data_IF_877007159307
#
_entry.id   IF_877007159307
#
_cell.length_a   1.000
_cell.length_b   1.000
_cell.length_c   1.000
_cell.angle_alpha   90.00
_cell.angle_beta   90.00
_cell.angle_gamma   90.00
#
_symmetry.space_group_name_H-M   'P 1'
#
loop_
_entity.id
_entity.type
_entity.pdbx_description
1 polymer ?
#
# COMPACT_ATOMS: atom_id res chain seq x y z
N UNK A 1 -1.86 -1.95 -3.84
CA UNK A 1 -0.68 -1.55 -5.12
C UNK A 1 0.80 -1.85 -4.17
N UNK A 2 1.60 -1.22 -3.59
CA UNK A 2 2.78 -1.44 -3.58
C UNK A 2 3.05 -2.09 -3.23
N UNK A 3 2.46 -2.60 -2.00
CA UNK A 3 2.83 -4.52 -1.60
C UNK A 3 3.10 -5.44 -2.28
N UNK A 4 2.16 -5.31 -3.03
CA UNK A 4 2.46 -6.49 -4.10
C UNK A 4 3.02 -6.41 -4.59
N UNK A 5 3.08 -5.44 -5.17
CA UNK A 5 4.78 -4.98 -6.33
C UNK A 5 5.57 -5.31 -5.81
N UNK A 6 6.32 -4.77 -4.74
CA UNK A 6 6.97 -5.56 -3.77
C UNK A 6 7.62 -7.31 -3.23
N UNK A 7 6.60 -7.68 -3.01
CA UNK A 7 6.39 -9.09 -2.52
C UNK A 7 6.42 -9.77 -4.25
N UNK A 8 5.84 -9.25 -5.34
CA UNK A 8 6.05 -10.24 -6.40
C UNK A 8 7.65 -10.06 -6.78
N UNK A 9 8.22 -8.78 -6.82
CA UNK A 9 9.54 -8.55 -7.09
C UNK A 9 10.30 -9.65 -6.42
N UNK A 10 10.17 -10.20 -4.80
CA UNK A 10 10.87 -10.88 -4.20
C UNK A 10 10.62 -12.45 -4.77
N UNK A 11 9.58 -12.54 -4.64
CA UNK A 11 8.92 -13.99 -5.42
C UNK A 11 9.51 -14.11 -6.63
N UNK A 12 9.71 -13.50 -7.66
CA UNK A 12 10.22 -13.70 -9.04
C UNK A 12 12.14 -13.95 -8.50
N UNK A 13 12.83 -13.36 -7.63
CA UNK A 13 14.30 -13.70 -7.61
C UNK A 13 14.54 -15.01 -6.97
N UNK A 14 13.46 -15.25 -5.82
CA UNK A 14 13.57 -16.70 -5.53
C UNK A 14 13.12 -17.58 -6.06
N UNK A 15 12.12 -17.47 -6.91
CA UNK A 15 11.42 -18.59 -7.42
C UNK A 15 12.15 -18.98 -8.83
N UNK A 16 12.66 -17.63 -9.41
CA UNK A 16 13.64 -17.62 -11.04
C UNK A 16 14.60 -16.85 -11.47
N UNK A 17 14.90 -16.49 -10.27
CA UNK A 17 16.18 -15.50 -10.27
C UNK A 17 15.97 -14.10 -10.88
N UNK A 18 15.19 -13.52 -11.24
CA UNK A 18 14.81 -12.64 -12.06
C UNK A 18 14.27 -11.66 -11.13
N UNK A 19 15.18 -10.59 -11.58
CA UNK A 19 15.00 -8.81 -11.13
C UNK A 19 14.05 -7.83 -11.57
N UNK A 20 13.27 -6.88 -11.17
CA UNK A 20 12.71 -6.11 -12.37
C UNK A 20 13.69 -5.04 -12.75
N UNK A 21 13.44 -4.39 -13.75
CA UNK A 21 14.63 -3.35 -13.94
C UNK A 21 14.52 -1.70 -13.06
N UNK A 22 13.52 -2.23 -12.61
CA UNK A 22 12.92 -0.79 -11.77
C UNK A 22 11.82 -0.90 -11.39
N UNK A 23 11.27 -1.23 -10.08
CA UNK A 23 10.43 -1.06 -8.56
C UNK A 23 9.72 0.19 -8.51
N UNK A 24 8.55 0.56 -9.45
CA UNK A 24 7.67 2.07 -8.72
C UNK A 24 6.99 0.94 -7.53
N UNK A 25 6.90 2.44 -7.18
CA UNK A 25 6.02 2.20 -5.33
C UNK A 25 4.96 3.31 -4.84
N UNK A 26 3.71 3.35 -4.73
CA UNK A 26 3.49 4.82 -4.68
C UNK A 26 2.17 4.75 -3.49
N UNK A 27 2.02 6.12 -2.84
CA UNK A 27 1.30 5.95 -1.52
C UNK A 27 0.71 4.19 -0.80
N UNK A 28 2.38 3.67 -0.44
CA UNK A 28 2.27 2.77 0.57
C UNK A 28 3.70 2.63 1.28
N UNK A 29 3.71 2.73 2.86
CA UNK A 29 4.68 2.66 3.28
C UNK A 29 5.52 1.94 3.00
N UNK A 30 6.75 1.81 3.58
CA UNK A 30 8.04 1.04 3.45
C UNK A 30 7.65 -0.58 3.97
N UNK A 31 7.98 -1.63 3.62
CA UNK A 31 6.73 -2.77 3.46
C UNK A 31 7.59 -3.18 5.59
N UNK A 32 8.56 -3.40 5.62
CA UNK A 32 9.09 -3.46 7.32
C UNK A 32 8.71 -2.32 8.36
N UNK A 33 8.13 -0.82 8.12
CA UNK A 33 7.35 0.02 8.64
C UNK A 33 5.99 -0.86 9.18
N UNK A 34 5.82 -1.34 10.23
CA UNK A 34 4.58 -1.64 10.98
C UNK A 34 3.37 -0.75 10.67
N UNK A 35 2.14 -1.72 10.09
CA UNK A 35 1.07 -0.71 10.23
C UNK A 35 0.40 0.10 11.78
N UNK A 36 0.06 1.04 12.15
CA UNK A 36 -0.10 1.25 13.36
C UNK A 36 -2.03 1.85 13.31
N UNK A 37 -2.23 1.57 12.26
CA UNK A 37 -3.93 2.30 11.67
C UNK A 37 -4.65 0.88 12.89
N UNK A 38 -6.12 0.98 13.03
CA UNK A 38 -7.19 -0.15 13.90
C UNK A 38 -7.20 -0.71 12.54
N UNK A 39 -7.11 -2.11 12.36
CA UNK A 39 -7.85 -2.79 11.21
C UNK A 39 -9.14 -2.59 10.88
N UNK A 40 -9.37 -2.24 9.49
CA UNK A 40 -11.03 -1.70 9.28
C UNK A 40 -11.60 -3.30 8.41
N UNK A 41 -10.94 -4.18 8.30
CA UNK A 41 -11.18 -4.97 7.16
C UNK A 41 -12.63 -5.82 7.99
N UNK A 42 -12.51 -6.13 9.16
CA UNK A 42 -13.70 -6.76 10.15
C UNK A 42 -14.62 -5.86 10.73
N UNK A 43 -14.55 -4.69 10.59
CA UNK A 43 -15.68 -3.80 10.77
C UNK A 43 -17.00 -4.34 10.23
N UNK A 44 -18.16 -4.16 11.05
CA UNK A 44 -19.28 -3.86 10.67
C UNK A 44 -19.42 -3.28 9.15
N UNK A 45 -20.46 -3.21 8.39
CA UNK A 45 -20.39 -2.31 7.49
C UNK A 45 -20.72 -0.72 7.25
N UNK A 46 -21.24 -0.98 8.46
CA UNK A 46 -21.74 0.63 8.97
C UNK A 46 -20.76 1.54 9.67
N UNK A 47 -19.70 0.60 10.33
CA UNK A 47 -18.70 1.32 10.33
C UNK A 47 -17.44 1.45 9.56
N UNK A 48 -17.29 0.62 8.41
CA UNK A 48 -16.41 0.28 7.34
C UNK A 48 -16.53 1.27 6.37
N UNK A 49 -18.09 2.12 6.14
CA UNK A 49 -18.21 2.95 4.94
C UNK A 49 -17.63 4.26 5.86
N UNK A 50 -18.15 4.64 7.30
CA UNK A 50 -17.52 5.86 7.75
C UNK A 50 -16.21 6.05 7.66
N UNK A 51 -14.68 4.94 8.09
CA UNK A 51 -13.61 4.44 7.93
C UNK A 51 -13.20 4.97 6.07
N UNK A 52 -13.77 4.04 5.09
CA UNK A 52 -13.85 4.60 3.69
C UNK A 52 -13.77 6.34 3.55
N UNK A 53 -14.65 6.86 3.95
CA UNK A 53 -15.41 8.31 4.24
C UNK A 53 -14.00 8.93 4.70
N UNK A 54 -12.86 8.67 5.67
CA UNK A 54 -11.81 8.92 5.83
C UNK A 54 -10.84 9.34 5.30
N UNK A 55 -10.70 7.77 5.11
CA UNK A 55 -9.68 7.35 3.79
C UNK A 55 -10.09 8.33 2.70
N UNK A 56 -10.70 9.21 1.97
CA UNK A 56 -11.33 9.98 0.93
C UNK A 56 -10.59 9.30 -0.78
N UNK A 57 -10.67 7.83 -0.42
CA UNK A 57 -10.15 7.21 -1.68
C UNK A 57 -11.57 6.58 -2.59
N UNK A 58 -12.70 6.79 -1.89
CA UNK A 58 -14.42 6.32 -2.32
C UNK A 58 -15.07 7.96 -2.54
N UNK A 59 -15.32 8.22 -3.88
CA UNK A 59 -15.93 9.22 -4.21
C UNK A 59 -17.52 9.37 -3.63
N UNK A 60 -17.99 10.42 -2.72
CA UNK A 60 -19.43 10.29 -1.50
C UNK A 60 -20.37 9.62 -2.81
N UNK A 61 -20.58 10.10 -3.65
CA UNK A 61 -21.74 9.74 -4.64
C UNK A 61 -21.76 8.10 -5.02
N UNK A 62 -20.00 7.48 -4.32
CA UNK A 62 -20.44 5.77 -4.44
C UNK A 62 -20.83 5.48 -2.99
N UNK A 63 -20.27 6.18 -1.98
CA UNK A 63 -20.53 5.97 -0.68
C UNK A 63 -22.49 5.90 -0.16
N UNK A 64 -22.86 7.13 -1.07
CA UNK A 64 -24.52 7.16 -1.00
C UNK A 64 -25.23 6.13 -1.72
N UNK A 65 -24.31 5.36 -2.70
CA UNK A 65 -25.22 4.85 -3.55
C UNK A 65 -25.47 3.09 -2.80
N UNK A 66 -26.27 2.67 -2.36
CA UNK A 66 -26.10 1.04 -1.95
C UNK A 66 -25.86 0.20 -2.86
N UNK A 67 -26.65 0.29 -4.09
CA UNK A 67 -26.66 -1.29 -4.13
C UNK A 67 -24.52 -0.79 -5.32
N UNK A 68 -24.45 0.13 -5.53
CA UNK A 68 -22.97 0.05 -6.01
C UNK A 68 -21.70 -0.68 -4.87
N UNK A 69 -22.42 0.22 -3.57
CA UNK A 69 -21.43 -0.31 -1.85
C UNK A 69 -22.00 -1.86 -1.86
N UNK A 70 -22.56 -2.61 -2.16
CA UNK A 70 -23.31 -3.60 -1.63
C UNK A 70 -22.20 -4.63 -2.67
N UNK A 71 -21.48 -3.95 -4.22
CA UNK A 71 -21.15 -4.88 -5.07
C UNK A 71 -19.26 -4.79 -4.69
N UNK A 72 -19.22 -3.37 -4.22
CA UNK A 72 -17.85 -3.05 -4.05
C UNK A 72 -17.41 -3.78 -2.72
N UNK A 73 -18.04 -3.46 -1.67
CA UNK A 73 -17.66 -3.88 0.31
C UNK A 73 -16.67 -5.22 0.22
N UNK A 74 -17.23 -6.60 -0.57
CA UNK A 74 -16.55 -7.70 -0.53
C UNK A 74 -14.88 -7.59 -1.09
N UNK A 75 -14.90 -6.49 -2.16
CA UNK A 75 -13.24 -6.57 -2.74
C UNK A 75 -12.63 -5.54 -2.03
N UNK A 76 -13.51 -4.38 -1.64
CA UNK A 76 -12.48 -3.45 -0.46
C UNK A 76 -12.30 -4.00 0.58
N UNK A 77 -12.76 -4.96 0.92
CA UNK A 77 -12.85 -5.63 2.05
C UNK A 77 -11.46 -6.80 2.30
N UNK A 78 -11.57 -7.17 1.16
CA UNK A 78 -10.30 -8.67 0.89
C UNK A 78 -8.96 -7.32 0.55
N UNK A 79 -9.02 -6.32 -0.09
CA UNK A 79 -8.11 -5.68 -0.46
C UNK A 79 -7.43 -5.14 1.21
N UNK A 80 -8.33 -5.08 2.28
CA UNK A 80 -7.66 -3.97 3.68
C UNK A 80 -7.26 -5.51 4.47
N UNK A 81 -8.06 -6.77 3.69
CA UNK A 81 -7.00 -7.78 4.66
C UNK A 81 -5.75 -8.00 4.21
N UNK A 82 -5.53 -8.04 2.99
CA UNK A 82 -4.18 -8.63 2.52
C UNK A 82 -3.32 -7.82 3.30
N UNK A 83 -3.52 -6.25 3.36
CA UNK A 83 -2.91 -4.75 3.76
C UNK A 83 -2.50 -5.05 5.22
N UNK A 84 -3.91 -5.43 6.04
CA UNK A 84 -3.94 -5.61 7.56
C UNK A 84 -3.22 -6.43 8.19
N UNK A 85 -3.62 -7.65 7.34
CA UNK A 85 -2.93 -9.35 7.82
C UNK A 85 -1.58 -9.21 7.30
N UNK A 86 -0.85 -8.40 6.67
CA UNK A 86 0.46 -8.74 6.20
C UNK A 86 1.49 -8.63 7.70
N UNK A 87 2.08 -9.45 7.36
CA UNK A 87 3.89 -9.67 8.53
C UNK A 87 4.95 -9.69 7.64
N UNK A 88 5.17 -8.60 7.54
CA UNK A 88 6.58 -8.41 7.31
C UNK A 88 7.44 -9.60 7.56
N UNK A 89 8.40 -9.86 6.32
CA UNK A 89 9.52 -10.50 6.48
C UNK A 89 11.35 -10.20 6.21
N UNK A 90 11.84 -9.82 7.35
CA UNK A 90 13.28 -9.34 7.20
C UNK A 90 13.48 -10.72 5.94
N UNK A 91 14.26 -9.90 4.59
CA UNK A 91 15.00 -10.66 3.91
C UNK A 91 15.87 -9.60 3.32
N UNK A 92 16.79 -10.53 2.21
CA UNK A 92 17.93 -9.46 1.64
C UNK A 92 16.97 -8.47 0.72
N UNK A 93 17.67 -6.88 0.75
CA UNK A 93 17.01 -6.05 -0.38
C UNK A 93 16.92 -6.26 -1.51
N UNK A 94 16.10 -5.88 -2.60
CA UNK A 94 16.35 -5.96 -3.61
C UNK A 94 17.21 -5.54 -4.49
N UNK A 95 17.72 -5.59 -5.66
CA UNK A 95 19.29 -5.44 -6.44
C UNK A 95 18.45 -4.43 -7.47
N UNK A 96 17.25 -4.34 -7.69
CA UNK A 96 16.66 -3.27 -8.43
C UNK A 96 16.38 -1.76 -8.48
N UNK A 97 16.56 -0.87 -8.83
CA UNK A 97 15.93 0.56 -8.66
C UNK A 97 14.93 0.70 -7.50
N UNK A 98 14.56 1.40 -6.91
CA UNK A 98 13.14 1.86 -6.15
C UNK A 98 12.58 3.12 -6.48
N UNK A 99 11.79 3.59 -7.42
CA UNK A 99 11.17 5.24 -6.94
C UNK A 99 10.34 4.89 -6.47
N UNK A 100 10.02 5.25 -5.14
CA UNK A 100 8.97 5.34 -4.29
C UNK A 100 8.28 7.44 -4.44
N UNK A 101 6.69 7.25 -4.26
CA UNK A 101 5.70 8.25 -5.22
C UNK A 101 5.03 8.57 -3.53
N UNK A 102 4.46 9.61 -2.58
CA UNK A 102 3.76 9.62 -2.09
C UNK A 102 3.22 11.35 -1.91
N UNK A 103 1.69 11.58 -1.32
CA UNK A 103 0.99 12.86 -1.71
C UNK A 103 1.74 13.43 -0.08
N UNK A 104 2.03 14.91 -0.28
CA UNK A 104 2.18 16.04 0.52
C UNK A 104 0.94 16.08 1.57
N UNK A 105 -0.01 15.75 1.15
CA UNK A 105 -1.58 16.55 2.12
C UNK A 105 -1.85 14.76 2.15
N UNK A 106 -1.26 13.90 1.88
CA UNK A 106 -1.76 12.40 2.49
C UNK A 106 -1.80 12.34 3.96
N UNK A 107 -2.67 12.06 4.71
CA UNK A 107 -2.82 11.20 5.76
C UNK A 107 -1.99 10.21 6.11
N UNK A 108 -1.88 9.46 5.06
CA UNK A 108 -0.72 8.31 5.34
C UNK A 108 -0.58 7.63 4.42
N UNK A 109 0.24 7.53 3.65
CA UNK A 109 1.78 7.09 4.40
C UNK A 109 2.64 8.83 4.77
N UNK A 110 3.25 8.98 5.87
CA UNK A 110 3.71 10.37 5.81
C UNK A 110 5.20 9.90 5.29
N UNK A 111 5.90 10.91 4.73
CA UNK A 111 6.82 11.10 4.07
C UNK A 111 8.07 10.42 4.59
N UNK A 112 8.54 9.94 5.92
CA UNK A 112 9.42 9.24 6.66
C UNK A 112 8.88 7.98 6.24
N UNK A 113 7.94 7.65 6.24
CA UNK A 113 7.62 6.05 5.69
C UNK A 113 7.69 5.93 4.28
N UNK A 114 7.30 6.75 3.82
CA UNK A 114 7.72 6.70 1.86
C UNK A 114 9.26 6.72 1.71
N UNK A 115 9.93 7.49 2.26
CA UNK A 115 11.72 7.62 2.54
C UNK A 115 12.18 6.25 2.66
N UNK A 116 11.50 5.53 3.76
CA UNK A 116 12.53 4.28 4.42
C UNK A 116 11.74 2.95 3.00
N UNK A 117 11.78 3.41 2.30
CA UNK A 117 11.53 2.24 1.04
C UNK A 117 13.69 2.43 0.54
N UNK A 118 14.16 3.27 1.09
CA UNK A 118 15.76 3.18 0.58
C UNK A 118 15.91 1.75 1.39
N UNK A 119 15.76 1.19 2.56
CA UNK A 119 16.12 -0.04 2.82
C UNK A 119 15.85 -1.33 2.14
N UNK A 120 14.83 -1.30 1.12
CA UNK A 120 14.38 -2.31 0.34
C UNK A 120 15.34 -2.46 -0.96
N UNK A 121 16.16 -1.62 -1.34
CA UNK A 121 17.28 -1.86 -2.22
C UNK A 121 18.35 -1.31 -1.81
N UNK A 122 19.67 -2.41 -2.92
CA UNK A 122 21.03 -2.22 -2.56
C UNK A 122 21.17 -1.36 -3.89
N UNK A 123 19.94 -0.68 -4.61
CA UNK A 123 20.48 -0.12 -5.97
C UNK A 123 20.31 1.32 -5.50
N UNK A 124 20.02 2.42 -6.67
CA UNK A 124 19.47 3.68 -6.81
C UNK A 124 18.25 3.48 -6.19
N UNK A 125 18.15 4.69 -5.09
CA UNK A 125 16.83 5.32 -4.82
C UNK A 125 16.49 6.58 -4.88
N UNK A 126 15.04 6.81 -5.16
CA UNK A 126 14.23 8.20 -5.28
C UNK A 126 12.95 7.80 -4.55
N UNK A 127 12.87 9.13 -3.99
CA UNK A 127 11.77 9.61 -3.94
C UNK A 127 11.37 11.09 -4.55
N UNK A 128 9.98 10.83 -5.11
CA UNK A 128 8.79 11.96 -5.47
C UNK A 128 7.56 12.37 -4.64
N UNK A 129 7.42 12.98 -4.38
CA UNK A 129 6.66 14.07 -3.50
C UNK A 129 5.91 15.11 -3.84
N UNK A 130 4.03 14.69 -3.78
CA UNK A 130 3.61 15.82 -4.62
C UNK A 130 2.13 16.47 -4.08
N UNK A 131 2.45 17.95 -4.41
CA UNK A 131 0.92 18.40 -4.25
C UNK A 131 -0.16 17.91 -4.38
N UNK A 132 -1.21 18.08 -3.52
CA UNK A 132 -2.71 18.08 -3.89
C UNK A 132 -3.11 16.97 -2.80
#
# INVERSE_FOLDING_TARGET
GGLVSFELARLLRKEYNQSPLHLFVSGYRAPQIPDRTPQIHALPESELIKELRRYAGTPEAVLENAELMALLLPTLRADFSVVETYSYKDLPPLDCPITAFGGLEDLKPNALEIEAWWEQTNSAFSVEMFPG
#
